data_IF_573146133375
#
_entry.id   IF_573146133375
#
_cell.length_a   1.000
_cell.length_b   1.000
_cell.length_c   1.000
_cell.angle_alpha   90.00
_cell.angle_beta   90.00
_cell.angle_gamma   90.00
#
_symmetry.space_group_name_H-M   'P 1'
#
loop_
_entity.id
_entity.type
_entity.pdbx_description
1 polymer ?
#
# COMPACT_ATOMS: atom_id res chain seq x y z
N UNK A 1 -13.21 -11.76 -4.66
CA UNK A 1 -12.27 -11.70 -6.01
C UNK A 1 -11.29 -12.66 -6.25
N UNK A 2 -10.82 -13.05 -7.35
CA UNK A 2 -9.87 -14.09 -7.53
C UNK A 2 -8.71 -13.54 -6.94
N UNK A 3 -7.54 -14.63 -6.75
CA UNK A 3 -6.07 -14.58 -6.61
C UNK A 3 -5.73 -13.69 -7.87
N UNK A 4 -6.18 -14.28 -9.30
CA UNK A 4 -5.66 -13.39 -10.42
C UNK A 4 -6.33 -11.80 -10.50
N UNK A 5 -7.56 -11.39 -9.47
CA UNK A 5 -7.65 -9.79 -9.66
C UNK A 5 -6.89 -9.47 -8.93
N UNK A 6 -6.39 -9.77 -7.69
CA UNK A 6 -5.20 -9.03 -6.58
C UNK A 6 -4.03 -8.86 -6.94
N UNK A 7 -3.60 -9.62 -8.58
CA UNK A 7 -2.33 -9.74 -8.95
C UNK A 7 -2.26 -8.84 -9.85
N UNK A 8 -3.58 -8.63 -10.93
CA UNK A 8 -2.95 -7.92 -11.86
C UNK A 8 -3.83 -6.29 -11.43
N UNK A 9 -4.60 -6.61 -10.16
CA UNK A 9 -4.31 -4.85 -9.35
C UNK A 9 -3.30 -4.31 -8.75
N UNK A 10 -2.39 -5.55 -8.47
CA UNK A 10 -1.34 -4.67 -7.64
C UNK A 10 -0.18 -4.63 -9.43
N UNK A 11 -0.40 -5.00 -10.22
CA UNK A 11 1.11 -4.78 -11.53
C UNK A 11 -0.19 -3.54 -12.24
N UNK A 12 -0.71 -3.48 -12.14
CA UNK A 12 -1.67 -2.06 -12.63
C UNK A 12 -1.19 -0.83 -11.39
N UNK A 13 -0.75 -1.28 -10.30
CA UNK A 13 0.13 0.09 -9.60
C UNK A 13 1.19 -0.02 -9.51
N UNK A 14 2.37 -0.91 -10.53
CA UNK A 14 3.45 -0.51 -11.15
C UNK A 14 4.06 -1.60 -10.09
N UNK A 15 3.55 -3.01 -8.93
CA UNK A 15 4.20 -3.46 -8.47
C UNK A 15 4.78 -5.26 -9.82
N UNK A 16 5.95 -5.29 -9.59
CA UNK A 16 6.78 -5.92 -10.49
C UNK A 16 6.09 -8.06 -10.01
N UNK A 17 5.89 -8.35 -11.24
CA UNK A 17 5.87 -9.89 -10.76
C UNK A 17 6.97 -10.60 -9.89
N UNK A 18 8.32 -10.17 -10.27
CA UNK A 18 9.23 -10.58 -9.29
C UNK A 18 9.56 -9.85 -8.08
N UNK A 19 8.49 -9.31 -8.10
CA UNK A 19 8.21 -8.94 -6.19
C UNK A 19 7.25 -9.52 -5.62
N UNK A 20 6.12 -10.12 -6.02
CA UNK A 20 4.87 -10.37 -5.23
C UNK A 20 5.62 -11.96 -4.90
N UNK A 21 6.67 -12.58 -4.89
CA UNK A 21 6.61 -13.99 -3.93
C UNK A 21 7.21 -13.34 -2.81
N UNK A 22 8.17 -12.59 -3.18
CA UNK A 22 8.54 -12.03 -1.46
C UNK A 22 7.08 -11.28 -0.79
N UNK A 23 6.13 -9.97 -1.55
CA UNK A 23 5.43 -9.58 -0.86
C UNK A 23 4.47 -10.71 -0.27
N UNK A 24 3.81 -11.35 -0.72
CA UNK A 24 2.95 -12.58 -0.87
C UNK A 24 3.55 -13.61 0.53
N UNK A 25 5.02 -13.93 0.17
CA UNK A 25 5.44 -14.47 1.50
C UNK A 25 5.80 -13.57 3.01
N UNK A 26 5.89 -12.69 2.79
CA UNK A 26 5.94 -11.82 3.90
C UNK A 26 4.33 -11.26 4.21
N UNK A 27 3.25 -11.25 3.73
CA UNK A 27 2.06 -10.64 3.88
C UNK A 27 1.21 -12.25 3.26
N UNK A 28 0.42 -13.12 3.43
CA UNK A 28 -0.19 -13.73 2.70
C UNK A 28 -1.74 -13.24 2.51
N UNK A 29 -1.84 -12.34 3.81
CA UNK A 29 -3.86 -12.18 3.58
C UNK A 29 -3.81 -11.00 2.91
N UNK A 30 -2.98 -11.09 2.09
CA UNK A 30 -3.07 -10.10 0.64
C UNK A 30 -3.28 -10.79 -0.46
N UNK A 31 -3.40 -12.15 -1.06
CA UNK A 31 -4.22 -12.86 -1.64
C UNK A 31 -5.96 -12.84 -1.43
N UNK A 32 -6.26 -12.89 -0.31
CA UNK A 32 -7.53 -12.79 0.51
C UNK A 32 -8.28 -11.41 0.84
N UNK A 33 -7.44 -10.07 0.38
CA UNK A 33 -7.92 -8.75 0.65
C UNK A 33 -8.98 -8.45 -0.57
N UNK A 34 -9.71 -7.62 -0.48
CA UNK A 34 -10.52 -7.18 -1.02
C UNK A 34 -10.03 -6.14 -1.85
N UNK A 35 -10.41 -5.80 -3.18
CA UNK A 35 -9.22 -4.92 -3.81
C UNK A 35 -10.06 -3.84 -3.65
N UNK A 36 -11.40 -3.23 -3.24
CA UNK A 36 -11.84 -1.70 -3.36
C UNK A 36 -12.18 -1.33 -1.58
N UNK A 37 -12.10 -2.02 -0.89
CA UNK A 37 -12.40 -2.02 0.54
C UNK A 37 -10.56 -1.96 1.41
N UNK A 38 -9.49 -2.92 0.80
CA UNK A 38 -8.52 -2.98 1.24
C UNK A 38 -7.36 -2.53 0.56
N UNK A 39 -7.14 -3.12 -0.47
CA UNK A 39 -5.98 -2.40 -1.55
C UNK A 39 -5.98 -1.19 -1.98
N UNK A 40 -7.30 -0.98 -2.50
CA UNK A 40 -7.30 0.36 -3.75
C UNK A 40 -7.61 1.81 -2.51
N UNK A 41 -8.00 1.93 -1.43
CA UNK A 41 -7.53 3.16 -0.16
C UNK A 41 -6.14 3.00 0.51
N UNK A 42 -5.55 1.80 0.36
CA UNK A 42 -4.41 1.98 0.75
C UNK A 42 -3.00 2.82 -0.61
N UNK A 43 -3.14 2.64 -1.43
CA UNK A 43 -3.26 3.06 -2.80
C UNK A 43 -3.41 4.69 -2.93
N UNK A 44 -4.94 5.10 -2.82
CA UNK A 44 -5.19 6.34 -2.45
C UNK A 44 -4.43 7.20 -1.73
N UNK A 45 -4.21 6.69 -0.41
CA UNK A 45 -3.80 7.58 1.17
C UNK A 45 -1.93 7.68 0.37
N UNK A 46 -1.03 6.38 -0.43
CA UNK A 46 -0.31 7.06 -0.54
C UNK A 46 0.02 7.82 -1.69
N UNK A 47 -1.05 8.61 -2.70
CA UNK A 47 -1.35 9.08 -3.66
C UNK A 47 -1.45 10.47 -3.30
N UNK A 48 -2.45 10.39 -2.32
CA UNK A 48 -3.18 11.62 -1.79
C UNK A 48 -3.13 11.96 -0.58
N UNK A 49 -2.97 11.48 0.64
CA UNK A 49 -2.26 12.12 1.90
C UNK A 49 -0.85 12.24 1.30
N UNK A 50 -0.19 11.02 1.42
CA UNK A 50 1.32 11.16 1.32
C UNK A 50 2.16 11.63 -0.17
N UNK A 51 1.72 12.19 -0.73
CA UNK A 51 1.84 13.09 -2.13
C UNK A 51 3.21 11.48 -2.99
N UNK A 52 2.91 10.55 -3.05
CA UNK A 52 4.20 9.61 -3.50
C UNK A 52 3.68 9.17 -4.77
N UNK A 53 3.93 9.86 -6.12
CA UNK A 53 4.25 9.59 -7.15
C UNK A 53 4.18 7.95 -7.39
N UNK A 54 3.57 8.03 -8.89
CA UNK A 54 2.83 6.17 -8.78
C UNK A 54 4.14 5.15 -9.16
N UNK A 55 5.27 5.58 -9.86
CA UNK A 55 6.75 5.35 -9.52
C UNK A 55 7.25 5.13 -8.19
N UNK A 56 6.52 5.99 -7.28
CA UNK A 56 7.24 5.29 -6.18
C UNK A 56 7.03 4.25 -5.57
N UNK A 57 5.19 4.20 -5.76
CA UNK A 57 4.56 2.63 -5.10
C UNK A 57 5.37 1.47 -4.52
N UNK A 58 6.15 0.99 -5.97
CA UNK A 58 6.96 -0.24 -5.79
C UNK A 58 7.94 0.05 -4.76
N UNK A 59 8.56 0.82 -4.85
CA UNK A 59 9.56 1.50 -3.39
C UNK A 59 9.01 1.20 -1.98
N UNK A 60 8.01 2.19 -1.89
CA UNK A 60 7.04 1.91 -0.71
C UNK A 60 6.27 0.69 -0.01
N UNK A 61 5.50 -0.27 -1.25
CA UNK A 61 5.09 -1.40 -1.49
C UNK A 61 6.33 -2.51 -1.05
N UNK A 62 7.55 -2.20 -1.59
CA UNK A 62 8.47 -3.15 -1.10
C UNK A 62 9.41 -3.14 0.09
N UNK A 63 10.06 -2.07 1.17
CA UNK A 63 9.84 -1.58 1.68
C UNK A 63 9.21 -2.28 2.82
N UNK A 64 7.76 -2.35 2.97
CA UNK A 64 6.63 -2.24 3.88
C UNK A 64 5.41 -3.02 3.49
N UNK A 65 5.40 -4.93 2.81
CA UNK A 65 4.26 -4.75 2.43
C UNK A 65 3.30 -5.17 3.25
N UNK A 66 3.32 -4.59 4.84
CA UNK A 66 2.05 -4.59 5.55
C UNK A 66 1.25 -3.42 5.36
N UNK A 67 1.91 -2.72 4.35
CA UNK A 67 1.12 -1.45 3.78
C UNK A 67 -0.04 -2.02 3.42
N UNK A 68 0.02 -2.84 2.74
CA UNK A 68 -1.24 -3.67 1.72
C UNK A 68 -2.54 -4.07 2.62
N UNK A 69 -1.97 -4.37 3.76
CA UNK A 69 -3.57 -5.09 4.88
C UNK A 69 -3.82 -4.16 5.91
N UNK A 70 -3.00 -2.84 5.66
CA UNK A 70 -3.12 -2.10 7.19
C UNK A 70 -4.71 -0.88 6.55
N UNK A 71 -5.53 -0.49 7.57
CA UNK A 71 -6.67 0.18 7.70
C UNK A 71 -6.17 1.39 7.50
N UNK A 72 -6.78 1.93 6.45
CA UNK A 72 -6.32 3.50 6.23
C UNK A 72 -6.92 4.50 6.98
N UNK A 73 -8.25 4.54 7.41
CA UNK A 73 -8.99 5.14 8.93
C UNK A 73 -8.18 4.78 9.77
N UNK A 74 -8.28 3.29 10.28
CA UNK A 74 -7.63 3.22 11.64
C UNK A 74 -6.22 3.37 12.32
N UNK A 75 -5.33 2.96 10.89
CA UNK A 75 -3.78 2.63 10.86
C UNK A 75 -3.05 3.82 10.52
N UNK A 76 -3.26 4.11 9.13
CA UNK A 76 -2.61 4.75 8.40
C UNK A 76 -3.04 6.09 8.71
N UNK A 77 -4.02 6.94 8.58
CA UNK A 77 -4.27 8.06 8.70
C UNK A 77 -4.13 8.74 10.30
N UNK A 78 -3.94 7.51 11.59
CA UNK A 78 -4.09 8.66 12.58
C UNK A 78 -2.51 8.10 13.02
N UNK A 79 -1.93 7.36 12.07
CA UNK A 79 0.16 7.19 12.12
C UNK A 79 0.65 8.42 11.48
N UNK A 80 0.12 8.98 10.95
CA UNK A 80 0.36 10.18 9.87
C UNK A 80 0.40 11.72 10.33
N UNK A 81 -1.19 11.80 10.97
CA UNK A 81 -1.42 12.41 12.01
C UNK A 81 -0.74 13.08 13.06
N UNK A 82 -0.36 11.86 13.97
CA UNK A 82 0.99 11.97 14.46
C UNK A 82 1.89 12.20 14.18
N UNK A 83 2.48 11.48 13.22
CA UNK A 83 3.66 12.08 13.08
C UNK A 83 3.72 12.98 12.22
N UNK A 84 2.97 14.19 11.91
CA UNK A 84 2.89 15.34 11.50
C UNK A 84 2.81 16.55 12.62
N UNK A 85 2.00 15.90 13.70
CA UNK A 85 1.88 16.86 14.97
C UNK A 85 3.42 16.93 15.72
N UNK A 86 4.18 15.85 15.44
CA UNK A 86 5.79 15.65 16.21
C UNK A 86 6.52 16.44 14.78
N UNK A 87 6.20 16.68 14.21
CA UNK A 87 7.23 17.81 12.78
C UNK A 87 7.29 17.07 11.60
N UNK A 88 7.29 15.89 11.52
CA UNK A 88 7.20 14.93 10.48
C UNK A 88 6.28 15.76 9.22
N UNK A 89 7.00 17.09 8.64
CA UNK A 89 6.45 17.34 7.43
C UNK A 89 6.78 16.74 6.01
N UNK A 90 6.45 16.81 4.96
CA UNK A 90 6.71 16.74 3.82
C UNK A 90 8.17 16.34 3.62
N UNK A 91 8.71 14.97 3.14
CA UNK A 91 9.96 15.23 2.54
C UNK A 91 10.40 15.74 1.36
N UNK A 92 10.89 17.18 1.12
CA UNK A 92 10.63 17.97 0.45
C UNK A 92 12.30 17.81 -0.78
#
# INVERSE_FOLDING_TARGET
HSIHSVVSFLQSKGIHQKDLARIFGMCPRILSSDIRSDLAPVFAFLSQDLKVPEHGFRRAVNKCPRLLVSSVPDQLKPALFYLQRLGFKDLQ
#
